data_IF_927628788771
#
_entry.id   IF_927628788771
#
_cell.length_a   1.000
_cell.length_b   1.000
_cell.length_c   1.000
_cell.angle_alpha   90.00
_cell.angle_beta   90.00
_cell.angle_gamma   90.00
#
_symmetry.space_group_name_H-M   'P 1'
#
loop_
_entity.id
_entity.type
_entity.pdbx_description
1 polymer ?
#
# COMPACT_ATOMS: atom_id res chain seq x y z
N UNK A 1 0.70 -12.51 3.15
CA UNK A 1 -0.36 -12.34 2.47
C UNK A 1 -1.88 -13.09 2.85
N UNK A 2 -1.59 -13.96 2.92
CA UNK A 2 -2.97 -15.14 3.55
C UNK A 2 -3.21 -14.56 5.11
N UNK A 3 -2.69 -14.31 5.96
CA UNK A 3 -3.23 -13.79 6.93
C UNK A 3 -3.86 -12.25 6.84
N UNK A 4 -3.24 -11.83 5.94
CA UNK A 4 -3.89 -10.08 5.79
C UNK A 4 -5.45 -10.33 4.91
N UNK A 5 -5.21 -11.59 3.91
CA UNK A 5 -6.60 -12.38 3.81
C UNK A 5 -7.54 -12.86 4.73
N UNK A 6 -7.07 -12.92 5.45
CA UNK A 6 -8.23 -13.95 6.89
C UNK A 6 -8.41 -12.39 7.75
N UNK A 7 -7.63 -11.65 7.70
CA UNK A 7 -8.01 -10.21 8.66
C UNK A 7 -9.21 -9.38 7.34
N UNK A 8 -9.04 -9.61 6.90
CA UNK A 8 -9.99 -8.55 5.66
C UNK A 8 -11.64 -9.59 5.60
N UNK A 9 -11.43 -10.59 5.69
CA UNK A 9 -12.60 -11.37 5.41
C UNK A 9 -13.44 -11.39 6.67
N UNK A 10 -12.47 -11.23 7.96
CA UNK A 10 -12.96 -11.09 9.50
C UNK A 10 -13.61 -10.07 9.85
N UNK A 11 -12.59 -8.88 8.95
CA UNK A 11 -13.06 -7.26 9.79
C UNK A 11 -14.42 -6.63 9.59
N UNK A 12 -14.76 -6.18 10.60
CA UNK A 12 -15.54 -5.71 11.52
C UNK A 12 -15.84 -3.86 10.19
N UNK A 13 -16.84 -3.68 10.40
CA UNK A 13 -17.60 -2.42 9.81
C UNK A 13 -16.90 -1.00 10.56
N UNK A 14 -16.41 -0.35 10.29
CA UNK A 14 -15.39 0.44 10.77
C UNK A 14 -14.23 0.55 11.65
N UNK A 15 -13.83 -0.81 11.33
CA UNK A 15 -12.08 -1.12 11.54
C UNK A 15 -10.91 -0.33 10.40
N UNK A 16 -9.91 -0.45 11.21
CA UNK A 16 -8.82 -0.10 10.24
C UNK A 16 -7.79 -1.47 10.09
N UNK A 17 -7.15 -1.70 9.11
CA UNK A 17 -6.18 -3.10 9.32
C UNK A 17 -5.11 -2.90 8.00
N UNK A 18 -4.32 -2.72 8.72
CA UNK A 18 -2.72 -1.78 8.09
C UNK A 18 -1.75 -3.47 8.30
N UNK A 19 -1.17 -3.43 7.18
CA UNK A 19 0.08 -3.99 7.22
C UNK A 19 0.97 -3.53 6.13
N UNK A 20 2.40 -3.93 6.40
CA UNK A 20 3.75 -3.74 5.79
C UNK A 20 4.70 -4.59 5.16
N UNK A 21 4.86 -4.62 3.94
CA UNK A 21 5.70 -5.44 3.42
C UNK A 21 6.98 -5.21 3.60
N UNK A 22 7.65 -5.42 4.14
CA UNK A 22 9.05 -4.93 4.29
C UNK A 22 9.85 -5.46 3.66
N UNK A 23 10.05 -6.34 2.71
CA UNK A 23 10.93 -6.86 2.17
C UNK A 23 11.32 -6.55 1.09
N UNK A 24 10.37 -5.55 0.24
CA UNK A 24 10.51 -4.52 -1.17
C UNK A 24 11.91 -3.65 -0.57
N UNK A 25 11.65 -3.35 0.89
CA UNK A 25 12.96 -2.90 1.23
C UNK A 25 14.40 -3.15 1.95
N UNK A 26 13.56 -4.25 2.35
CA UNK A 26 15.07 -4.87 3.06
C UNK A 26 16.00 -5.71 2.46
N UNK A 27 14.95 -6.40 1.34
CA UNK A 27 15.56 -7.65 0.88
C UNK A 27 16.27 -7.24 -0.91
N UNK A 28 15.32 -6.13 -1.45
CA UNK A 28 15.42 -5.96 -2.69
C UNK A 28 15.76 -4.56 -2.99
N UNK A 29 15.10 -3.63 -2.37
CA UNK A 29 15.41 -2.19 -1.88
C UNK A 29 17.03 -1.83 -1.58
N UNK A 30 17.03 -2.31 -0.37
CA UNK A 30 18.62 -1.56 0.06
C UNK A 30 19.72 -2.48 -0.50
N UNK A 31 20.05 -3.80 -1.48
CA UNK A 31 20.71 -4.58 -1.58
C UNK A 31 20.46 -4.55 -3.28
N UNK A 32 19.80 -3.97 -3.77
CA UNK A 32 19.98 -3.09 -5.17
C UNK A 32 19.55 -4.64 -6.31
N UNK A 33 18.55 -5.33 -5.45
CA UNK A 33 18.13 -6.92 -6.45
C UNK A 33 17.01 -6.36 -7.00
N UNK A 34 17.13 -5.72 -8.05
CA UNK A 34 16.18 -5.73 -9.24
C UNK A 34 15.95 -6.55 -9.59
N UNK A 35 16.31 -7.51 -10.44
CA UNK A 35 15.12 -9.23 -10.51
C UNK A 35 14.50 -9.36 -9.56
N UNK A 36 14.86 -9.50 -8.45
CA UNK A 36 14.27 -9.79 -7.01
C UNK A 36 13.01 -9.15 -6.78
N UNK A 37 13.14 -7.58 -6.65
CA UNK A 37 12.12 -6.43 -6.43
C UNK A 37 10.83 -6.72 -7.61
N UNK A 38 11.26 -6.68 -9.11
CA UNK A 38 10.41 -7.23 -10.13
C UNK A 38 9.65 -8.75 -9.56
N UNK A 39 10.20 -9.69 -9.37
CA UNK A 39 9.68 -10.78 -8.84
C UNK A 39 8.38 -10.48 -7.77
N UNK A 40 8.77 -9.78 -6.41
CA UNK A 40 8.19 -9.38 -5.51
C UNK A 40 7.03 -8.68 -5.69
N UNK A 41 7.06 -7.41 -6.89
CA UNK A 41 6.00 -6.64 -7.61
C UNK A 41 5.17 -7.99 -8.29
N UNK A 42 5.24 -8.50 -9.10
CA UNK A 42 4.64 -9.57 -9.74
C UNK A 42 3.67 -10.28 -8.66
N UNK A 43 4.34 -10.98 -7.53
CA UNK A 43 3.93 -11.97 -6.74
C UNK A 43 2.87 -10.82 -6.19
N UNK A 44 3.32 -9.59 -5.56
CA UNK A 44 2.20 -8.68 -4.45
C UNK A 44 0.71 -8.39 -5.57
N UNK A 45 1.32 -8.25 -7.04
CA UNK A 45 -0.19 -7.54 -7.57
C UNK A 45 -0.89 -8.74 -7.84
N UNK A 46 -0.36 -10.35 -8.25
CA UNK A 46 -1.46 -11.61 -8.20
C UNK A 46 -2.05 -11.72 -6.45
N UNK A 47 -1.30 -11.23 -5.74
CA UNK A 47 -2.27 -11.35 -4.50
C UNK A 47 -2.94 -10.28 -4.07
N UNK A 48 -2.94 -9.10 -4.18
CA UNK A 48 -3.67 -7.86 -4.53
C UNK A 48 -4.88 -8.07 -5.15
N UNK A 49 -5.03 -8.48 -6.20
CA UNK A 49 -6.07 -8.99 -7.03
C UNK A 49 -7.07 -10.16 -6.55
N UNK A 50 -6.33 -11.17 -5.68
CA UNK A 50 -6.92 -12.28 -4.58
C UNK A 50 -8.08 -11.44 -3.69
N UNK A 51 -7.13 -10.49 -2.87
CA UNK A 51 -7.63 -9.77 -1.82
C UNK A 51 -8.66 -8.66 -2.41
N UNK A 52 -8.85 -8.06 -3.72
CA UNK A 52 -9.85 -7.43 -4.20
C UNK A 52 -10.78 -8.12 -4.42
N UNK A 53 -10.64 -9.13 -4.71
CA UNK A 53 -12.08 -10.44 -4.86
C UNK A 53 -13.00 -10.50 -3.18
N UNK A 54 -12.02 -10.10 -2.09
CA UNK A 54 -12.76 -10.43 -0.90
C UNK A 54 -13.26 -9.07 -0.33
N UNK A 55 -13.44 -8.13 -0.83
CA UNK A 55 -13.60 -6.46 -0.31
C UNK A 55 -14.76 -6.45 -0.53
N UNK A 56 -15.79 -6.22 0.59
CA UNK A 56 -17.34 -5.88 0.72
C UNK A 56 -17.39 -4.37 0.02
N UNK A 57 -18.92 -4.20 -0.34
CA UNK A 57 -19.20 -2.85 -0.97
C UNK A 57 -19.06 -1.78 0.78
N UNK A 58 -18.78 -0.59 0.14
CA UNK A 58 -18.28 0.23 1.09
C UNK A 58 -16.74 0.26 2.12
N UNK A 59 -16.02 -1.56 1.78
CA UNK A 59 -14.78 -1.44 1.71
C UNK A 59 -13.41 -0.47 1.04
N UNK A 60 -12.46 0.21 2.40
CA UNK A 60 -11.49 0.58 1.29
C UNK A 60 -10.06 0.17 1.44
N UNK A 61 -9.59 -0.25 0.07
CA UNK A 61 -8.27 -0.42 0.18
C UNK A 61 -7.61 0.36 -0.53
N UNK A 62 -6.18 0.51 0.22
CA UNK A 62 -5.34 1.62 -0.48
C UNK A 62 -3.71 1.16 -0.32
N UNK A 63 -3.37 1.12 -1.32
CA UNK A 63 -1.65 0.67 -1.29
C UNK A 63 -1.07 2.01 -1.29
N UNK A 64 0.17 2.13 -0.76
CA UNK A 64 1.11 3.06 -0.54
C UNK A 64 2.74 2.85 -0.14
N UNK A 65 3.50 3.24 -0.17
CA UNK A 65 4.83 3.16 0.45
C UNK A 65 5.28 4.76 1.36
N UNK A 66 5.84 4.25 2.63
CA UNK A 66 6.39 5.41 2.83
C UNK A 66 7.70 5.76 3.07
N UNK A 67 8.40 5.40 1.68
CA UNK A 67 8.83 6.62 0.81
C UNK A 67 9.33 5.94 -0.55
N UNK A 68 10.02 6.29 -1.63
CA UNK A 68 10.54 5.63 -2.69
C UNK A 68 11.86 4.89 -2.50
N UNK A 69 12.35 4.23 -3.78
CA UNK A 69 13.54 3.41 -3.50
C UNK A 69 13.78 3.33 -5.20
N UNK A 70 14.65 3.25 -5.50
CA UNK A 70 15.08 2.81 -7.00
C UNK A 70 15.92 1.74 -6.94
N UNK A 71 16.03 0.73 -7.01
CA UNK A 71 16.80 -0.39 -6.82
C UNK A 71 17.89 -0.79 -8.42
N UNK A 72 17.81 0.47 -9.20
CA UNK A 72 19.02 0.47 -9.82
C UNK A 72 19.93 1.31 -9.68
N UNK A 73 19.47 2.49 -8.84
CA UNK A 73 20.43 3.58 -8.43
C UNK A 73 21.42 2.56 -7.58
N UNK A 74 22.47 3.89 -7.65
CA UNK A 74 23.94 3.61 -6.54
C UNK A 74 23.50 3.62 -5.30
N UNK A 75 24.83 3.04 -4.35
CA UNK A 75 24.52 2.87 -3.30
C UNK A 75 23.11 1.87 -2.52
N UNK A 76 23.15 2.14 -1.03
CA UNK A 76 21.87 1.02 -0.31
C UNK A 76 21.31 2.29 0.39
N UNK A 77 21.00 3.52 0.18
CA UNK A 77 20.26 4.51 0.71
C UNK A 77 19.16 4.50 -0.33
N UNK A 78 17.86 4.55 0.66
CA UNK A 78 16.67 5.38 -0.26
C UNK A 78 16.80 6.57 -1.32
N UNK A 79 16.15 6.20 -1.97
CA UNK A 79 16.25 7.17 -3.29
C UNK A 79 15.04 8.30 -3.34
N UNK A 80 15.09 9.52 -4.10
CA UNK A 80 14.18 10.58 -4.41
C UNK A 80 12.77 10.37 -4.68
N UNK A 81 12.64 9.25 -5.55
CA UNK A 81 11.26 8.64 -6.40
C UNK A 81 10.08 8.86 -5.73
N UNK A 82 9.36 8.88 -6.08
CA UNK A 82 7.95 9.66 -5.38
C UNK A 82 7.12 7.72 -5.23
N UNK A 83 6.70 7.82 -3.81
CA UNK A 83 6.00 6.30 -3.49
C UNK A 83 4.59 6.82 -4.20
N UNK A 84 3.86 5.24 -4.53
CA UNK A 84 2.73 5.11 -5.30
C UNK A 84 1.49 5.24 -4.51
N UNK A 85 0.54 6.00 -4.42
CA UNK A 85 -1.03 5.63 -3.81
C UNK A 85 -1.66 5.15 -4.92
N UNK A 86 -2.41 4.02 -4.68
CA UNK A 86 -3.11 3.24 -5.46
C UNK A 86 -4.95 3.16 -4.40
N UNK A 87 -5.87 3.43 -4.64
CA UNK A 87 -7.19 3.55 -3.84
C UNK A 87 -8.33 2.62 -4.69
N UNK A 88 -8.72 1.59 -3.68
CA UNK A 88 -10.06 0.91 -4.38
C UNK A 88 -11.27 1.03 -3.30
N UNK A 89 -12.37 1.37 -3.79
CA UNK A 89 -13.82 1.45 -2.78
C UNK A 89 -14.16 3.08 -3.13
N UNK A 90 -13.35 4.08 -3.74
CA UNK A 90 -14.01 5.38 -3.79
C UNK A 90 -14.64 5.75 -5.51
N UNK A 91 -14.56 4.67 -6.31
CA UNK A 91 -14.86 5.21 -7.30
C UNK A 91 -13.99 5.55 -8.51
N UNK A 92 -13.35 5.41 -9.86
CA UNK A 92 -12.57 6.24 -10.51
C UNK A 92 -12.20 7.38 -10.50
N UNK A 93 -10.96 8.02 -10.29
CA UNK A 93 -10.26 9.01 -10.22
C UNK A 93 -8.59 9.08 -10.57
N UNK A 94 -8.86 10.27 -10.05
CA UNK A 94 -7.29 10.81 -10.15
C UNK A 94 -6.66 11.39 -8.38
N UNK A 95 -6.00 11.03 -7.97
CA UNK A 95 -5.59 12.14 -7.06
C UNK A 95 -4.53 12.84 -6.98
N UNK A 96 -3.81 12.75 -7.72
CA UNK A 96 -2.64 13.87 -8.42
C UNK A 96 -1.73 13.63 -7.09
N UNK A 97 -0.62 14.65 -7.23
CA UNK A 97 0.49 14.61 -6.23
C UNK A 97 -0.02 15.03 -4.78
N UNK A 98 0.35 14.21 -3.97
CA UNK A 98 -0.63 14.14 -1.98
C UNK A 98 0.32 14.25 -1.48
N UNK A 99 0.72 14.11 -0.15
CA UNK A 99 1.33 13.92 1.22
C UNK A 99 1.15 13.15 1.52
N UNK A 100 2.07 12.35 2.17
CA UNK A 100 1.54 11.56 3.02
C UNK A 100 0.99 11.49 4.38
N UNK A 101 0.79 12.50 5.00
CA UNK A 101 -0.42 12.82 5.61
C UNK A 101 -1.95 12.77 4.77
N UNK A 102 -1.86 13.01 3.85
CA UNK A 102 -3.03 13.20 3.10
C UNK A 102 -3.49 11.62 2.92
N UNK A 103 -2.89 10.39 2.72
CA UNK A 103 -3.07 8.97 3.15
C UNK A 103 -3.83 8.91 4.60
N UNK A 104 -3.45 9.60 5.70
CA UNK A 104 -4.04 9.49 6.76
C UNK A 104 -5.39 9.73 6.77
N UNK A 105 -5.72 11.09 5.84
CA UNK A 105 -6.85 11.67 5.37
C UNK A 105 -8.56 11.29 4.56
N UNK A 106 -7.52 10.00 3.71
CA UNK A 106 -8.24 9.27 3.13
C UNK A 106 -9.29 8.29 3.87
N UNK A 107 -8.49 7.64 5.37
CA UNK A 107 -8.59 6.66 6.08
C UNK A 107 -9.86 7.42 6.77
N UNK A 108 -9.38 8.83 7.20
CA UNK A 108 -10.24 9.28 8.65
C UNK A 108 -11.64 9.63 7.94
N UNK A 109 -11.55 9.98 6.53
CA UNK A 109 -12.83 10.50 5.69
C UNK A 109 -13.69 9.18 5.76
N UNK A 110 -13.06 8.12 5.26
CA UNK A 110 -13.62 6.85 4.74
C UNK A 110 -14.19 6.37 6.21
N UNK A 111 -13.69 6.50 7.24
CA UNK A 111 -13.97 5.86 8.62
C UNK A 111 -14.90 6.88 9.30
N UNK A 112 -15.35 7.99 8.59
CA UNK A 112 -16.09 9.24 9.31
C UNK A 112 -14.98 9.05 10.60
N UNK A 113 -13.75 9.65 10.53
CA UNK A 113 -13.69 10.23 12.30
C UNK A 113 -12.47 11.54 11.97
N UNK A 114 -12.64 12.38 12.34
CA UNK A 114 -11.44 13.60 12.45
C UNK A 114 -10.29 13.23 12.69
N UNK A 115 -9.10 13.79 11.44
CA UNK A 115 -8.13 13.97 12.05
C UNK A 115 -7.66 14.58 13.02
N UNK A 116 -6.39 14.24 13.93
CA UNK A 116 -5.55 14.72 15.19
C UNK A 116 -4.89 16.14 14.07
N UNK A 117 -4.97 17.10 14.86
CA UNK A 117 -4.11 18.44 14.62
C UNK A 117 -2.67 18.18 14.86
#
# INVERSE_FOLDING_TARGET
MGHLGDLVESAEDGSLTFANFVEFDSLYGHRRDVSGYARALEWFDAEIGKLMGQLRDGDLLVLTADHGNDPTWVGTDHTRERAPVLVAGQGAGRLGQIGFRDVAGLVARHLGVAMPD
#
